data_IF_672624238731
#
_entry.id   IF_672624238731
#
_cell.length_a   1.000
_cell.length_b   1.000
_cell.length_c   1.000
_cell.angle_alpha   90.00
_cell.angle_beta   90.00
_cell.angle_gamma   90.00
#
_symmetry.space_group_name_H-M   'P 1'
#
loop_
_entity.id
_entity.type
_entity.pdbx_description
1 polymer ?
#
# COMPACT_ATOMS: atom_id res chain seq x y z
N UNK A 1 2.39 45.08 8.50
CA UNK A 1 2.74 45.67 7.14
C UNK A 1 2.83 44.60 6.43
N UNK A 2 2.81 45.42 4.97
CA UNK A 2 2.83 44.14 4.03
C UNK A 2 4.32 43.66 4.08
N UNK A 3 4.37 42.46 3.40
CA UNK A 3 5.58 41.56 3.26
C UNK A 3 6.23 41.42 1.74
N UNK A 4 5.39 41.51 0.66
CA UNK A 4 5.74 41.46 -0.14
C UNK A 4 5.00 42.85 -1.63
N UNK A 5 5.72 43.64 -1.63
CA UNK A 5 5.02 44.64 -2.41
C UNK A 5 5.26 44.53 -4.52
N UNK A 6 4.27 44.28 -5.10
CA UNK A 6 4.74 44.43 -6.15
C UNK A 6 3.65 44.31 -7.01
N UNK A 7 3.86 44.51 -8.74
CA UNK A 7 2.82 45.15 -9.46
C UNK A 7 2.84 43.80 -10.38
N UNK A 8 1.47 44.02 -11.35
CA UNK A 8 1.75 43.07 -12.24
C UNK A 8 2.74 41.82 -13.31
N UNK A 9 3.46 42.63 -13.19
CA UNK A 9 4.72 41.92 -14.13
C UNK A 9 5.62 42.33 -13.05
N UNK A 10 5.61 41.58 -11.79
CA UNK A 10 6.71 41.09 -11.05
C UNK A 10 7.44 42.18 -10.71
N UNK A 11 6.88 43.38 -11.02
CA UNK A 11 8.53 44.65 -10.79
C UNK A 11 7.90 45.02 -9.31
N UNK A 12 9.06 45.33 -8.39
CA UNK A 12 9.37 46.01 -7.09
C UNK A 12 9.62 47.13 -7.02
N UNK A 13 9.25 47.87 -5.61
CA UNK A 13 9.78 49.67 -5.54
C UNK A 13 11.15 49.25 -4.62
N UNK A 14 11.81 50.08 -4.96
CA UNK A 14 13.30 49.86 -3.77
C UNK A 14 13.69 51.43 -3.31
N UNK A 15 15.05 51.48 -2.39
CA UNK A 15 14.75 52.66 -1.68
C UNK A 15 16.16 52.55 -2.29
N UNK A 16 17.02 53.51 -2.67
CA UNK A 16 18.56 53.65 -2.68
C UNK A 16 18.52 54.11 -1.56
N UNK A 17 20.86 53.86 -1.34
CA UNK A 17 21.35 54.09 -0.09
C UNK A 17 21.68 55.64 -0.26
N UNK A 18 21.54 56.01 -1.08
CA UNK A 18 21.89 57.55 -1.70
C UNK A 18 20.93 58.40 -1.60
N UNK A 19 19.48 58.41 -1.67
CA UNK A 19 18.78 59.05 -1.32
C UNK A 19 18.15 59.44 0.13
N UNK A 20 18.77 60.72 -0.27
CA UNK A 20 18.22 61.51 1.46
C UNK A 20 16.81 62.32 1.83
N UNK A 21 16.12 62.40 0.64
CA UNK A 21 15.55 63.31 0.55
C UNK A 21 14.05 62.29 0.11
N UNK A 22 13.49 61.21 0.09
CA UNK A 22 12.35 60.45 0.20
C UNK A 22 12.25 59.28 0.96
N UNK A 23 11.75 58.76 1.51
CA UNK A 23 11.25 57.91 2.57
C UNK A 23 11.27 56.50 2.30
N UNK A 24 11.19 55.28 3.17
CA UNK A 24 11.71 54.23 2.30
C UNK A 24 10.13 53.52 2.48
N UNK A 25 9.26 53.99 1.77
CA UNK A 25 7.94 53.36 1.85
C UNK A 25 7.61 53.16 0.22
N UNK A 26 6.46 52.70 -0.15
CA UNK A 26 5.89 52.52 -1.48
C UNK A 26 6.13 53.26 -2.30
N UNK A 27 6.36 54.65 -2.13
CA UNK A 27 6.89 56.04 -2.89
C UNK A 27 8.32 56.02 -3.48
N UNK A 28 9.24 55.11 -2.92
CA UNK A 28 10.54 55.09 -2.77
C UNK A 28 11.20 55.43 -4.03
N UNK A 29 10.62 54.88 -4.88
CA UNK A 29 11.06 54.56 -6.24
C UNK A 29 9.71 54.20 -7.50
N UNK A 30 10.12 54.51 -9.23
CA UNK A 30 9.05 53.91 -9.49
C UNK A 30 9.37 52.32 -9.47
N UNK A 31 8.86 51.65 -10.26
CA UNK A 31 8.38 50.51 -10.48
C UNK A 31 9.83 49.93 -11.03
N UNK A 32 10.64 48.70 -10.60
CA UNK A 32 12.08 48.62 -10.77
C UNK A 32 12.08 46.89 -11.67
N UNK A 33 11.73 46.53 -12.59
CA UNK A 33 12.11 45.10 -13.18
C UNK A 33 12.47 44.27 -12.77
N UNK A 34 12.59 43.20 -12.23
CA UNK A 34 13.21 41.64 -11.76
C UNK A 34 13.87 41.13 -13.06
N UNK A 35 15.16 41.02 -12.90
CA UNK A 35 16.13 39.92 -13.78
C UNK A 35 15.79 38.42 -13.73
N UNK A 36 15.40 37.43 -14.27
CA UNK A 36 14.65 36.03 -13.35
C UNK A 36 16.04 35.43 -14.55
N UNK A 37 16.51 34.06 -13.98
CA UNK A 37 17.56 33.04 -14.50
C UNK A 37 16.81 32.36 -15.79
N UNK A 38 15.38 32.58 -16.29
CA UNK A 38 14.89 31.97 -16.91
C UNK A 38 13.41 32.59 -17.02
N UNK A 39 13.05 32.59 -18.55
CA UNK A 39 12.13 33.34 -18.26
C UNK A 39 10.87 32.98 -19.79
N UNK A 40 9.71 33.28 -20.44
CA UNK A 40 9.00 32.82 -21.69
C UNK A 40 7.67 33.40 -21.11
N UNK A 41 6.92 33.14 -22.45
CA UNK A 41 5.14 33.14 -22.72
C UNK A 41 4.49 32.26 -21.75
N UNK A 42 4.33 32.40 -20.44
CA UNK A 42 3.51 31.72 -19.26
C UNK A 42 4.57 30.38 -18.58
N UNK A 43 5.84 30.80 -18.57
CA UNK A 43 6.50 29.54 -18.28
C UNK A 43 8.25 30.55 -17.64
N UNK A 44 8.68 29.71 -16.59
CA UNK A 44 9.87 30.31 -16.25
C UNK A 44 9.90 29.89 -14.41
N UNK A 45 11.28 31.42 -14.25
CA UNK A 45 11.54 31.24 -12.81
C UNK A 45 11.05 32.60 -12.30
N UNK A 46 10.21 32.27 -11.61
CA UNK A 46 9.54 33.64 -10.78
C UNK A 46 10.09 33.57 -9.41
N UNK A 47 10.88 34.69 -8.28
CA UNK A 47 11.04 34.75 -7.51
C UNK A 47 11.03 36.06 -7.16
N UNK A 48 9.77 36.73 -6.64
CA UNK A 48 9.57 38.25 -6.31
C UNK A 48 10.50 38.87 -4.71
N UNK A 49 11.29 39.58 -4.59
CA UNK A 49 12.10 40.20 -3.80
C UNK A 49 11.10 41.14 -2.75
N UNK A 50 11.36 40.32 -1.41
CA UNK A 50 10.10 40.82 0.02
C UNK A 50 10.74 42.03 0.18
N UNK A 51 9.74 43.19 0.94
CA UNK A 51 10.30 44.11 1.57
C UNK A 51 11.30 43.70 2.35
N UNK A 52 12.11 44.61 2.70
CA UNK A 52 13.59 44.49 3.07
C UNK A 52 14.82 43.53 2.69
N UNK A 53 14.57 43.00 1.86
CA UNK A 53 15.70 42.23 1.07
C UNK A 53 16.19 43.52 0.65
N UNK A 54 17.80 43.17 0.36
CA UNK A 54 18.61 43.66 -0.32
C UNK A 54 18.91 42.99 -1.90
N UNK A 55 19.19 43.88 -2.83
CA UNK A 55 18.74 44.06 -4.59
C UNK A 55 20.01 44.50 -4.64
N UNK A 56 20.44 44.05 -5.73
CA UNK A 56 22.00 44.84 -6.88
C UNK A 56 21.12 45.15 -8.00
N UNK A 57 21.07 46.66 -8.28
CA UNK A 57 20.60 47.25 -9.18
C UNK A 57 21.48 47.75 -9.98
N UNK A 58 21.30 46.99 -11.18
CA UNK A 58 21.97 47.99 -12.43
C UNK A 58 21.21 48.92 -13.62
N UNK A 59 21.92 49.66 -14.14
CA UNK A 59 21.81 50.72 -15.36
C UNK A 59 21.27 50.02 -16.27
N UNK A 60 20.22 50.04 -17.11
CA UNK A 60 19.97 49.95 -18.41
C UNK A 60 21.26 51.13 -19.79
N UNK A 61 21.89 50.69 -20.75
CA UNK A 61 22.93 51.67 -21.07
C UNK A 61 23.49 52.61 -20.08
N UNK A 62 23.67 52.38 -18.69
CA UNK A 62 24.43 53.19 -18.06
C UNK A 62 23.55 54.43 -17.80
N UNK A 63 22.03 54.26 -18.14
CA UNK A 63 21.18 55.48 -17.59
C UNK A 63 20.34 54.95 -15.88
N UNK A 64 20.43 56.33 -15.51
CA UNK A 64 20.74 56.18 -14.11
C UNK A 64 18.50 55.86 -13.89
N UNK A 65 17.87 56.36 -14.83
CA UNK A 65 16.58 56.99 -14.73
C UNK A 65 15.99 55.47 -15.65
N UNK A 66 16.62 54.30 -15.52
CA UNK A 66 16.23 53.02 -15.91
C UNK A 66 16.83 51.41 -15.56
N UNK A 67 16.12 51.55 -13.86
CA UNK A 67 17.12 50.69 -13.00
C UNK A 67 16.51 49.23 -13.47
N UNK A 68 17.13 48.24 -12.97
CA UNK A 68 16.48 46.66 -13.42
C UNK A 68 17.53 46.10 -12.04
N UNK A 69 16.84 45.32 -11.48
CA UNK A 69 17.31 44.55 -10.51
C UNK A 69 18.03 43.35 -10.98
N UNK A 70 19.11 42.89 -11.04
CA UNK A 70 19.90 41.62 -11.43
C UNK A 70 20.66 40.70 -10.73
N UNK A 71 20.26 41.31 -9.24
CA UNK A 71 20.67 39.92 -8.26
C UNK A 71 20.27 40.11 -7.15
N UNK A 72 20.48 39.25 -5.88
CA UNK A 72 20.11 39.68 -4.65
C UNK A 72 21.39 39.11 -3.19
N UNK A 73 21.24 39.61 -2.49
CA UNK A 73 22.58 39.47 -1.73
C UNK A 73 22.21 39.27 -0.36
N UNK A 74 23.10 37.99 0.78
CA UNK A 74 22.49 38.05 2.22
C UNK A 74 23.49 39.13 2.96
N UNK A 75 22.65 39.46 4.12
CA UNK A 75 23.38 40.44 4.31
C UNK A 75 23.29 40.01 6.26
N UNK A 76 23.95 41.13 7.10
CA UNK A 76 23.79 40.81 8.27
C UNK A 76 21.94 40.91 8.86
N UNK A 77 21.31 41.36 8.00
CA UNK A 77 20.02 41.19 8.40
C UNK A 77 19.00 40.03 7.86
N UNK A 78 19.57 39.62 6.07
CA UNK A 78 19.11 39.08 5.35
C UNK A 78 19.74 37.63 5.82
N UNK A 79 19.89 37.08 6.80
CA UNK A 79 21.23 35.78 7.03
C UNK A 79 20.92 34.84 5.55
N UNK A 80 22.09 33.79 5.20
CA UNK A 80 21.82 33.06 4.29
C UNK A 80 20.82 31.89 4.70
N UNK A 81 20.16 30.84 4.53
CA UNK A 81 19.17 29.63 4.92
C UNK A 81 20.28 28.58 5.37
N UNK A 82 21.70 28.49 5.32
CA UNK A 82 22.62 27.66 5.36
C UNK A 82 23.45 28.43 7.01
N UNK A 83 23.72 27.24 7.78
CA UNK A 83 24.61 27.73 8.84
C UNK A 83 26.36 27.77 7.89
N UNK A 84 26.72 28.46 7.38
CA UNK A 84 27.56 28.74 6.72
C UNK A 84 29.05 29.35 8.01
N UNK A 85 30.34 28.87 7.86
CA UNK A 85 30.60 27.56 7.13
C UNK A 85 30.25 25.81 7.56
N UNK A 86 29.40 26.09 7.87
CA UNK A 86 29.51 24.27 8.69
C UNK A 86 29.02 23.60 7.71
N UNK A 87 27.55 24.16 6.61
CA UNK A 87 27.08 23.40 5.99
C UNK A 87 27.46 23.48 4.21
N UNK A 88 28.28 24.21 3.84
CA UNK A 88 28.82 24.84 3.22
C UNK A 88 28.39 23.83 1.75
N UNK A 89 28.56 22.33 2.17
CA UNK A 89 28.17 21.41 1.24
C UNK A 89 26.57 21.23 0.64
N UNK A 90 26.06 21.88 1.22
CA UNK A 90 24.40 21.82 0.98
C UNK A 90 24.63 22.89 -0.18
N UNK A 91 23.25 22.97 -1.07
CA UNK A 91 22.39 23.40 -2.35
C UNK A 91 21.31 23.70 -1.48
N UNK A 92 20.55 24.78 -1.34
CA UNK A 92 19.19 24.83 -0.85
C UNK A 92 18.25 25.39 -1.79
N UNK A 93 16.81 25.77 -2.19
CA UNK A 93 15.93 26.19 -2.54
C UNK A 93 14.81 26.11 -1.52
N UNK A 94 14.79 27.04 -0.24
CA UNK A 94 13.97 27.47 1.05
C UNK A 94 13.40 28.45 0.44
N UNK A 95 11.83 28.55 0.77
CA UNK A 95 10.37 29.67 0.94
C UNK A 95 10.72 30.07 2.17
N UNK A 96 9.51 30.84 2.03
CA UNK A 96 9.43 31.30 3.36
C UNK A 96 7.34 31.34 3.72
N UNK A 97 6.94 31.16 4.40
CA UNK A 97 5.40 31.37 4.91
C UNK A 97 5.27 32.54 4.56
N UNK A 98 4.22 33.09 3.57
CA UNK A 98 3.54 34.47 4.10
C UNK A 98 2.86 34.90 5.03
N UNK A 99 3.08 35.78 5.47
CA UNK A 99 2.17 36.46 7.03
C UNK A 99 2.33 35.12 7.98
N UNK A 100 3.29 34.45 8.11
CA UNK A 100 3.18 33.22 8.90
C UNK A 100 4.53 32.35 9.16
N UNK A 101 4.47 31.23 9.74
CA UNK A 101 5.60 30.76 10.01
C UNK A 101 6.19 29.43 9.24
N UNK A 102 7.38 29.36 8.99
CA UNK A 102 7.75 27.84 8.45
C UNK A 102 8.34 27.89 7.15
N UNK A 103 7.93 26.94 5.98
CA UNK A 103 9.14 26.82 4.91
C UNK A 103 8.86 25.78 3.86
N UNK A 104 8.70 26.03 2.67
CA UNK A 104 8.94 24.84 1.74
C UNK A 104 10.63 24.71 1.60
N UNK A 105 11.05 23.77 1.23
CA UNK A 105 12.29 23.21 1.01
C UNK A 105 12.45 22.26 0.01
N UNK A 106 13.54 22.36 -0.76
CA UNK A 106 14.46 21.51 -1.57
C UNK A 106 15.67 21.15 -1.21
N UNK A 107 16.65 20.54 -0.66
CA UNK A 107 18.41 20.40 -0.40
C UNK A 107 18.49 19.45 -0.66
N UNK A 108 19.63 19.38 -1.29
CA UNK A 108 20.77 18.72 -1.51
C UNK A 108 22.04 18.85 -0.66
N UNK A 109 22.41 17.47 0.12
CA UNK A 109 23.84 16.98 0.43
C UNK A 109 24.81 16.26 -0.18
N UNK A 110 26.23 17.07 -0.46
CA UNK A 110 26.64 16.55 -1.39
C UNK A 110 28.31 15.73 -0.54
N UNK A 111 28.02 16.32 1.13
CA UNK A 111 28.75 15.66 1.35
C UNK A 111 29.15 13.82 1.68
N UNK A 112 30.38 13.26 1.17
CA UNK A 112 30.82 11.80 0.61
C UNK A 112 29.94 11.10 2.08
N UNK A 113 29.46 9.91 1.31
CA UNK A 113 28.73 9.06 2.17
C UNK A 113 27.81 9.72 3.50
N UNK A 114 27.46 10.69 2.59
CA UNK A 114 26.16 11.88 3.23
C UNK A 114 25.46 12.45 2.48
N UNK A 115 25.38 11.99 1.49
CA UNK A 115 24.52 12.70 0.27
C UNK A 115 23.01 11.86 0.31
N UNK A 116 22.48 13.26 0.43
CA UNK A 116 20.90 13.51 0.78
C UNK A 116 19.88 14.47 0.17
N UNK A 117 18.79 14.10 -0.91
CA UNK A 117 17.83 14.79 -1.11
C UNK A 117 16.46 14.83 0.12
N UNK A 118 16.27 16.33 0.44
CA UNK A 118 15.48 16.88 1.42
C UNK A 118 14.60 17.14 0.63
N UNK A 119 12.94 17.00 0.75
CA UNK A 119 12.05 17.81 0.42
C UNK A 119 11.24 17.98 1.48
N UNK A 120 10.74 19.30 2.11
CA UNK A 120 9.92 19.46 2.74
C UNK A 120 8.99 20.49 1.85
N UNK A 121 7.12 19.83 2.36
CA UNK A 121 6.13 20.57 1.95
C UNK A 121 5.50 20.96 3.23
N UNK A 122 5.40 22.78 3.79
CA UNK A 122 5.25 23.06 4.84
C UNK A 122 3.39 22.54 5.20
N UNK A 123 2.44 22.43 3.56
CA UNK A 123 1.30 21.57 4.11
C UNK A 123 1.21 20.85 3.65
N UNK A 124 0.72 20.81 2.26
CA UNK A 124 0.65 19.93 0.91
C UNK A 124 1.48 19.36 -0.29
N UNK A 125 1.84 18.25 -0.01
CA UNK A 125 2.44 18.03 -1.37
C UNK A 125 1.60 16.94 -2.17
N UNK A 126 1.77 17.80 -3.54
CA UNK A 126 0.77 16.79 -4.99
C UNK A 126 1.52 16.73 -5.73
N UNK A 127 1.81 15.61 -5.82
CA UNK A 127 2.32 14.93 -7.30
C UNK A 127 1.97 14.37 -8.33
N UNK A 128 2.00 15.07 -9.15
CA UNK A 128 0.63 14.68 -10.38
C UNK A 128 1.81 14.46 -11.73
N UNK A 129 1.85 12.87 -12.22
CA UNK A 129 2.23 12.28 -13.30
C UNK A 129 1.35 11.78 -14.48
N UNK A 130 1.49 12.44 -15.22
CA UNK A 130 0.30 12.30 -16.77
C UNK A 130 0.42 10.55 -17.26
N UNK A 131 1.59 10.17 -16.98
CA UNK A 131 2.37 9.03 -17.55
C UNK A 131 2.89 7.74 -17.29
N UNK A 132 4.38 7.63 -16.79
CA UNK A 132 5.07 6.78 -15.75
C UNK A 132 5.15 7.21 -14.92
N UNK A 133 4.94 7.02 -13.18
CA UNK A 133 6.39 7.06 -12.45
C UNK A 133 7.00 5.79 -12.05
N UNK A 134 8.70 5.88 -12.06
CA UNK A 134 9.29 4.51 -11.74
C UNK A 134 9.91 5.05 -10.36
N UNK A 135 10.09 3.83 -9.59
CA UNK A 135 11.27 4.20 -8.13
C UNK A 135 11.98 2.69 -7.99
N UNK A 136 12.93 3.32 -7.81
CA UNK A 136 13.77 2.43 -7.45
C UNK A 136 14.84 2.66 -5.56
N UNK A 137 14.79 1.96 -5.06
CA UNK A 137 15.06 1.79 -3.88
C UNK A 137 16.57 0.99 -3.68
N UNK A 138 17.93 1.56 -3.32
CA UNK A 138 19.12 0.21 -3.23
C UNK A 138 19.15 -0.25 -2.31
N UNK A 139 18.26 0.12 -0.76
CA UNK A 139 18.09 -0.28 0.44
C UNK A 139 16.88 -0.49 0.87
N UNK A 140 16.81 0.53 2.16
CA UNK A 140 15.40 0.61 2.83
C UNK A 140 14.30 1.83 2.26
N UNK A 141 13.13 1.45 2.41
CA UNK A 141 12.13 2.39 2.08
C UNK A 141 11.16 2.49 3.10
N UNK A 142 10.78 3.28 3.74
CA UNK A 142 10.04 3.84 4.79
C UNK A 142 8.82 4.59 4.89
N UNK A 143 7.58 4.38 4.76
CA UNK A 143 6.42 5.07 4.96
C UNK A 143 5.59 5.34 6.04
N UNK A 144 5.34 6.09 6.75
CA UNK A 144 4.31 6.35 7.44
C UNK A 144 3.00 7.52 7.46
N UNK A 145 1.79 7.13 7.37
CA UNK A 145 0.72 7.98 7.16
C UNK A 145 -0.04 7.78 8.59
N UNK A 146 -0.08 9.08 9.22
CA UNK A 146 -0.31 9.43 11.00
C UNK A 146 -1.77 9.24 10.84
N UNK A 147 -2.62 9.45 9.44
CA UNK A 147 -4.14 9.60 9.66
C UNK A 147 -4.38 8.35 8.50
N UNK A 148 -5.35 8.79 7.04
CA UNK A 148 -5.81 8.12 6.47
C UNK A 148 -4.98 8.17 4.91
N UNK A 149 -4.87 6.11 4.26
CA UNK A 149 -3.94 6.34 3.40
C UNK A 149 -5.39 6.01 2.45
N UNK A 150 -5.90 6.41 1.19
CA UNK A 150 -6.26 5.94 0.22
C UNK A 150 -5.33 5.08 -0.83
N UNK A 151 -5.51 3.89 -1.25
CA UNK A 151 -4.74 3.36 -2.65
C UNK A 151 -5.86 2.74 -3.61
N UNK A 152 -5.99 3.27 -4.99
CA UNK A 152 -6.71 2.45 -5.84
C UNK A 152 -5.82 2.48 -6.89
N UNK A 153 -6.01 1.48 -7.40
CA UNK A 153 -5.43 0.91 -8.58
C UNK A 153 -6.41 0.60 -9.38
N UNK A 154 -6.70 0.88 -10.56
CA UNK A 154 -7.58 1.02 -11.49
C UNK A 154 -7.45 -0.44 -12.63
N UNK A 155 -6.73 -1.31 -12.64
CA UNK A 155 -5.82 -1.94 -13.41
C UNK A 155 -5.75 -3.40 -12.74
N UNK A 156 -4.55 -4.03 -12.56
CA UNK A 156 -3.61 -4.84 -12.06
C UNK A 156 -2.56 -4.58 -10.81
N UNK A 157 -2.45 -4.75 -9.90
CA UNK A 157 -1.43 -4.87 -8.87
C UNK A 157 -0.61 -5.73 -8.81
N UNK A 158 0.38 -6.04 -8.44
CA UNK A 158 1.48 -7.18 -8.44
C UNK A 158 2.33 -6.67 -7.28
N UNK A 159 2.36 -7.65 -6.08
CA UNK A 159 3.15 -7.69 -5.09
C UNK A 159 3.93 -8.79 -5.21
N UNK A 160 5.18 -8.75 -4.96
CA UNK A 160 6.15 -10.03 -4.26
C UNK A 160 7.16 -9.47 -3.32
N UNK A 161 7.16 -9.95 -2.04
CA UNK A 161 7.71 -10.34 -1.24
C UNK A 161 8.30 -11.87 -0.80
N UNK A 162 9.89 -11.85 -1.21
CA UNK A 162 10.79 -12.76 -1.07
C UNK A 162 10.88 -13.37 0.13
N UNK A 163 10.69 -12.93 1.83
CA UNK A 163 10.80 -13.25 2.71
C UNK A 163 9.92 -13.04 3.63
N UNK A 164 9.53 -12.25 3.73
CA UNK A 164 7.98 -12.02 5.03
C UNK A 164 7.58 -11.22 4.67
N UNK A 165 5.83 -11.02 4.89
CA UNK A 165 5.19 -9.84 4.94
C UNK A 165 4.30 -10.41 6.36
N UNK A 166 3.94 -9.34 7.34
CA UNK A 166 2.98 -9.31 8.33
C UNK A 166 2.41 -7.84 8.39
N UNK A 167 0.73 -8.04 8.51
CA UNK A 167 -0.21 -7.76 8.22
C UNK A 167 -1.12 -7.46 9.64
N UNK A 168 -0.88 -6.67 10.28
CA UNK A 168 -2.04 -6.49 11.58
C UNK A 168 -2.66 -5.09 11.46
N UNK A 169 -4.10 -5.57 12.25
CA UNK A 169 -5.43 -5.22 11.64
C UNK A 169 -5.84 -4.75 13.00
N UNK A 170 -5.89 -3.77 13.60
CA UNK A 170 -6.30 -3.27 14.97
C UNK A 170 -7.93 -3.55 15.12
N UNK A 171 -8.85 -3.48 14.55
CA UNK A 171 -9.99 -2.83 14.60
C UNK A 171 -11.12 -3.89 13.15
N UNK A 172 -11.19 -3.33 12.39
CA UNK A 172 -11.48 -4.45 11.58
C UNK A 172 -11.13 -4.34 9.72
N UNK A 173 -10.92 -5.60 9.44
CA UNK A 173 -10.39 -5.66 7.91
C UNK A 173 -11.96 -6.53 7.08
N UNK A 174 -12.35 -5.70 6.07
CA UNK A 174 -13.32 -6.29 5.05
C UNK A 174 -12.66 -6.64 3.75
N UNK A 175 -12.68 -7.29 3.00
CA UNK A 175 -12.38 -8.04 1.56
C UNK A 175 -13.53 -8.71 0.90
N UNK A 176 -13.59 -8.14 -0.58
CA UNK A 176 -14.76 -8.17 -1.48
C UNK A 176 -13.93 -8.47 -2.93
N UNK A 177 -14.29 -10.15 -3.44
CA UNK A 177 -13.63 -10.93 -4.17
C UNK A 177 -14.70 -10.99 -5.18
N UNK A 178 -14.44 -10.61 -6.53
CA UNK A 178 -16.05 -10.12 -7.48
C UNK A 178 -15.83 -11.92 -8.19
N UNK A 179 -14.63 -12.62 -8.05
CA UNK A 179 -14.69 -13.89 -8.79
C UNK A 179 -13.67 -14.55 -7.88
N UNK A 180 -12.28 -15.09 -8.28
CA UNK A 180 -11.81 -16.00 -7.76
C UNK A 180 -10.72 -15.51 -6.45
N UNK A 181 -10.78 -16.25 -5.68
CA UNK A 181 -9.70 -16.43 -4.20
C UNK A 181 -9.14 -17.29 -4.60
N UNK A 182 -7.68 -17.52 -4.86
CA UNK A 182 -7.00 -19.06 -4.66
C UNK A 182 -5.66 -18.34 -3.65
N UNK A 183 -5.87 -19.58 -2.64
CA UNK A 183 -4.68 -19.33 -1.81
C UNK A 183 -4.12 -21.19 -1.45
N UNK A 184 -2.54 -21.28 -1.63
CA UNK A 184 -1.50 -22.12 -1.25
C UNK A 184 -0.91 -21.79 -0.32
N UNK A 185 -0.88 -22.88 0.60
CA UNK A 185 -0.33 -22.81 1.85
C UNK A 185 0.52 -23.91 1.79
N UNK A 186 1.56 -24.06 1.47
CA UNK A 186 3.06 -24.98 1.56
C UNK A 186 3.40 -25.74 2.96
N UNK A 187 3.02 -25.62 3.74
CA UNK A 187 3.27 -26.04 5.69
C UNK A 187 2.10 -25.51 6.41
N UNK A 188 1.70 -24.57 6.48
CA UNK A 188 1.11 -24.52 7.74
C UNK A 188 -0.34 -23.21 7.93
N UNK A 189 -1.52 -23.68 7.93
CA UNK A 189 -2.48 -22.55 8.34
C UNK A 189 -3.11 -22.47 9.62
N UNK A 190 -2.87 -21.35 10.24
CA UNK A 190 -3.23 -21.61 11.24
C UNK A 190 -4.57 -20.23 11.39
N UNK A 191 -5.61 -20.59 12.00
CA UNK A 191 -7.26 -19.91 12.25
C UNK A 191 -7.38 -19.92 13.52
N UNK A 192 -7.83 -19.11 14.74
CA UNK A 192 -8.52 -19.04 15.75
C UNK A 192 -9.21 -17.76 15.62
N UNK A 193 -10.65 -18.55 16.36
CA UNK A 193 -11.41 -17.45 15.91
C UNK A 193 -12.13 -17.39 17.18
N UNK A 194 -12.05 -16.90 18.66
CA UNK A 194 -12.91 -16.19 19.80
C UNK A 194 -14.70 -16.36 19.21
N UNK A 195 -15.21 -15.53 18.68
CA UNK A 195 -16.68 -15.76 18.59
C UNK A 195 -17.62 -16.09 18.06
N UNK A 196 -18.11 -15.98 16.59
CA UNK A 196 -18.38 -16.83 15.68
C UNK A 196 -17.44 -17.03 14.32
N UNK A 197 -17.68 -17.86 13.73
CA UNK A 197 -17.24 -18.06 12.36
C UNK A 197 -18.58 -18.64 11.34
N UNK A 198 -19.08 -18.21 10.61
CA UNK A 198 -20.17 -18.17 9.56
C UNK A 198 -19.84 -19.01 7.79
N UNK A 199 -19.83 -19.95 7.49
CA UNK A 199 -19.36 -20.13 5.84
C UNK A 199 -20.51 -20.42 5.51
N UNK A 200 -20.99 -19.93 4.20
CA UNK A 200 -22.24 -20.10 3.14
C UNK A 200 -21.27 -21.13 1.87
N UNK A 201 -21.81 -22.11 1.54
CA UNK A 201 -20.96 -22.97 0.13
C UNK A 201 -22.21 -22.91 -0.59
N UNK A 202 -22.25 -22.33 -1.80
CA UNK A 202 -23.49 -22.57 -2.74
C UNK A 202 -23.57 -23.57 -3.59
N UNK A 203 -22.67 -24.13 -3.98
CA UNK A 203 -22.11 -25.57 -4.61
C UNK A 203 -21.32 -26.27 -3.57
N UNK A 204 -19.86 -26.53 -3.36
CA UNK A 204 -19.74 -27.89 -3.22
C UNK A 204 -18.36 -27.11 -2.04
N UNK A 205 -18.40 -27.94 -1.00
CA UNK A 205 -17.19 -27.49 0.07
C UNK A 205 -16.38 -29.35 0.20
N UNK A 206 -14.97 -29.35 -0.21
CA UNK A 206 -14.69 -30.76 -0.12
C UNK A 206 -13.34 -30.53 0.71
N UNK A 207 -13.19 -31.99 1.76
CA UNK A 207 -12.24 -31.79 2.84
C UNK A 207 -11.21 -32.60 2.34
N UNK A 208 -10.22 -32.79 2.35
CA UNK A 208 -9.47 -33.94 2.12
C UNK A 208 -8.36 -33.67 3.13
N UNK A 209 -8.66 -35.09 3.91
CA UNK A 209 -7.71 -34.79 5.36
C UNK A 209 -6.91 -36.24 5.53
N UNK A 210 -5.61 -36.54 5.38
CA UNK A 210 -4.45 -37.29 5.09
C UNK A 210 -4.07 -38.16 6.39
N UNK A 211 -4.32 -37.51 7.68
CA UNK A 211 -4.35 -38.25 9.12
C UNK A 211 -6.09 -38.20 9.35
N UNK A 212 -5.58 -37.25 10.65
CA UNK A 212 -6.74 -37.06 11.54
C UNK A 212 -7.51 -35.57 11.52
N UNK A 213 -9.15 -35.88 11.06
CA UNK A 213 -10.08 -35.04 11.81
C UNK A 213 -10.87 -35.13 12.67
N UNK A 214 -10.37 -33.96 13.69
CA UNK A 214 -10.78 -34.06 15.05
C UNK A 214 -12.25 -32.80 15.60
N UNK A 215 -13.48 -33.19 15.68
CA UNK A 215 -14.56 -32.20 15.73
C UNK A 215 -15.02 -32.29 17.07
N UNK A 216 -14.64 -30.97 17.73
CA UNK A 216 -15.59 -31.16 19.24
C UNK A 216 -16.63 -30.18 19.29
N UNK A 217 -17.60 -30.28 19.60
CA UNK A 217 -18.51 -29.55 19.60
C UNK A 217 -19.45 -29.67 21.45
N UNK A 218 -19.33 -28.72 22.13
CA UNK A 218 -20.21 -28.72 23.63
C UNK A 218 -21.14 -28.06 23.33
N UNK A 219 -22.52 -28.01 22.40
CA UNK A 219 -23.59 -27.62 22.38
C UNK A 219 -24.42 -28.76 21.90
N UNK A 220 -24.08 -29.38 20.36
CA UNK A 220 -24.17 -29.96 19.69
C UNK A 220 -23.86 -30.10 17.89
N UNK A 221 -24.18 -31.08 17.20
CA UNK A 221 -23.45 -31.42 15.93
C UNK A 221 -24.92 -31.43 15.16
N UNK A 222 -25.82 -30.89 14.08
CA UNK A 222 -26.48 -30.72 13.98
C UNK A 222 -26.06 -31.03 12.08
N UNK A 223 -27.16 -31.92 11.73
CA UNK A 223 -26.45 -32.85 10.07
C UNK A 223 -27.91 -32.81 9.17
N UNK A 224 -28.17 -31.89 8.62
CA UNK A 224 -29.46 -32.09 7.47
C UNK A 224 -29.07 -32.17 5.91
N UNK A 225 -29.58 -33.74 5.73
CA UNK A 225 -28.93 -33.92 4.63
C UNK A 225 -29.75 -35.24 3.80
N UNK A 226 -30.06 -35.03 2.25
CA UNK A 226 -30.55 -36.28 1.94
C UNK A 226 -29.87 -38.01 1.71
N UNK A 227 -28.94 -37.23 2.34
CA UNK A 227 -28.18 -38.74 1.96
C UNK A 227 -27.06 -38.38 2.93
N UNK A 228 -27.03 -39.30 4.24
CA UNK A 228 -25.73 -39.20 4.96
C UNK A 228 -25.08 -40.95 5.14
N UNK A 229 -23.95 -40.84 4.49
CA UNK A 229 -23.02 -41.82 4.48
C UNK A 229 -21.78 -41.53 5.50
N UNK A 230 -21.71 -42.68 5.62
CA UNK A 230 -20.73 -42.88 7.03
C UNK A 230 -20.25 -43.99 6.75
N UNK A 231 -18.41 -43.90 6.49
CA UNK A 231 -17.74 -45.21 6.15
C UNK A 231 -16.73 -45.37 6.79
N UNK A 232 -16.11 -46.71 7.21
CA UNK A 232 -14.58 -46.51 7.96
C UNK A 232 -14.67 -47.92 7.36
N UNK A 233 -12.97 -48.17 6.81
CA UNK A 233 -12.41 -49.23 6.55
C UNK A 233 -12.06 -50.12 7.50
N UNK A 234 -11.67 -49.89 8.67
CA UNK A 234 -11.82 -50.69 9.79
C UNK A 234 -13.12 -50.37 11.36
N UNK A 235 -13.49 -49.78 11.06
CA UNK A 235 -14.88 -49.17 12.37
C UNK A 235 -15.09 -48.18 12.17
N UNK A 236 -16.60 -47.94 12.19
CA UNK A 236 -17.40 -46.77 12.98
C UNK A 236 -17.99 -47.11 14.18
N UNK A 237 -17.88 -46.20 15.00
CA UNK A 237 -18.64 -45.97 16.41
C UNK A 237 -19.30 -45.29 16.88
N UNK A 238 -20.10 -45.24 17.69
CA UNK A 238 -21.14 -44.59 17.57
C UNK A 238 -21.39 -44.51 19.30
N UNK A 239 -20.89 -43.72 20.16
CA UNK A 239 -21.03 -43.75 21.44
C UNK A 239 -21.70 -42.68 22.52
N UNK A 240 -22.61 -43.33 23.60
CA UNK A 240 -22.81 -42.32 24.46
C UNK A 240 -22.61 -42.87 25.77
N UNK A 241 -23.01 -42.36 26.97
CA UNK A 241 -22.99 -42.43 28.54
C UNK A 241 -23.62 -43.88 28.91
N UNK A 242 -24.21 -44.13 28.35
CA UNK A 242 -25.21 -45.99 28.59
C UNK A 242 -25.34 -47.07 28.00
N UNK A 243 -24.36 -46.85 26.53
CA UNK A 243 -24.31 -47.85 25.67
C UNK A 243 -23.47 -47.30 24.41
N UNK A 244 -23.09 -48.59 23.78
CA UNK A 244 -22.60 -47.89 21.84
C UNK A 244 -23.00 -48.56 20.76
N UNK A 245 -22.95 -48.09 19.43
CA UNK A 245 -23.21 -49.09 18.41
C UNK A 245 -21.50 -48.96 17.83
N UNK A 246 -20.95 -50.32 17.38
CA UNK A 246 -19.90 -50.28 16.66
C UNK A 246 -20.57 -51.31 15.58
N UNK A 247 -19.64 -50.83 14.61
CA UNK A 247 -19.48 -51.50 13.27
C UNK A 247 -18.15 -51.97 13.08
N UNK A 248 -17.56 -53.18 12.65
CA UNK A 248 -16.42 -53.60 12.16
C UNK A 248 -16.40 -55.14 11.32
N UNK A 249 -15.05 -55.52 11.35
CA UNK A 249 -15.48 -56.98 9.99
C UNK A 249 -15.88 -57.96 10.70
N UNK A 250 -16.58 -58.24 12.23
CA UNK A 250 -17.26 -59.08 12.62
C UNK A 250 -18.66 -58.57 12.58
N UNK A 251 -19.18 -57.16 12.23
CA UNK A 251 -20.63 -57.33 12.02
C UNK A 251 -21.20 -55.68 12.36
N UNK A 252 -22.23 -55.88 13.26
CA UNK A 252 -22.76 -54.99 14.03
C UNK A 252 -23.03 -55.35 15.14
N UNK A 253 -22.52 -54.97 16.29
CA UNK A 253 -22.50 -54.77 17.61
C UNK A 253 -23.15 -53.82 18.45
N UNK A 254 -24.18 -54.02 19.22
CA UNK A 254 -24.69 -52.97 20.03
C UNK A 254 -24.82 -53.60 21.17
N UNK A 255 -24.29 -52.48 22.34
CA UNK A 255 -23.79 -52.66 24.03
C UNK A 255 -24.73 -51.96 24.37
N UNK A 256 -25.29 -51.82 25.83
CA UNK A 256 -26.52 -51.57 26.72
C UNK A 256 -27.77 -51.65 26.81
N UNK A 257 -28.37 -50.72 27.40
CA UNK A 257 -30.24 -51.28 27.39
C UNK A 257 -30.66 -50.83 25.89
N UNK A 258 -31.07 -51.85 25.25
CA UNK A 258 -31.81 -51.69 24.05
C UNK A 258 -33.23 -51.92 24.38
N UNK A 259 -34.20 -50.93 24.10
CA UNK A 259 -35.46 -51.01 24.10
C UNK A 259 -35.85 -50.45 22.59
N UNK A 260 -36.52 -51.38 21.62
CA UNK A 260 -37.01 -51.42 20.31
C UNK A 260 -38.82 -51.31 20.47
N UNK A 261 -39.33 -50.31 19.59
CA UNK A 261 -40.52 -49.59 19.95
C UNK A 261 -41.25 -49.82 18.62
N UNK A 262 -42.16 -50.94 18.30
CA UNK A 262 -42.54 -51.35 17.19
C UNK A 262 -42.53 -52.95 16.93
N UNK A 263 -42.99 -53.37 15.86
CA UNK A 263 -42.67 -54.64 15.09
C UNK A 263 -41.19 -55.04 14.51
N UNK A 264 -40.48 -55.88 15.32
CA UNK A 264 -39.47 -56.12 14.96
C UNK A 264 -39.70 -57.82 14.25
N UNK A 265 -38.86 -58.09 12.89
CA UNK A 265 -38.75 -58.69 12.24
C UNK A 265 -37.37 -59.18 11.92
N UNK A 266 -36.56 -60.77 12.54
CA UNK A 266 -35.53 -61.00 12.07
C UNK A 266 -35.50 -61.79 10.98
N UNK A 267 -34.42 -61.88 10.30
CA UNK A 267 -34.80 -62.72 8.78
C UNK A 267 -33.20 -62.94 9.03
N UNK A 268 -32.81 -64.28 8.38
CA UNK A 268 -31.33 -65.05 8.91
C UNK A 268 -30.59 -64.76 6.89
N UNK A 269 -29.69 -64.12 7.22
CA UNK A 269 -28.75 -63.66 5.56
C UNK A 269 -27.54 -63.87 5.91
N UNK A 270 -27.14 -64.30 4.42
CA UNK A 270 -25.55 -63.89 4.41
C UNK A 270 -25.37 -62.69 4.67
N UNK A 271 -23.84 -62.01 4.77
CA UNK A 271 -23.61 -60.74 5.18
C UNK A 271 -23.53 -60.25 3.57
N UNK A 272 -23.64 -59.52 2.90
CA UNK A 272 -23.57 -58.53 1.84
C UNK A 272 -22.11 -58.00 1.85
N UNK A 273 -21.18 -58.35 0.87
CA UNK A 273 -19.57 -57.68 1.02
C UNK A 273 -20.26 -55.74 0.37
N UNK A 274 -19.98 -54.51 1.46
CA UNK A 274 -19.83 -53.33 0.77
C UNK A 274 -18.43 -53.09 0.35
N UNK A 275 -18.60 -53.08 -1.12
CA UNK A 275 -17.25 -52.44 -1.72
C UNK A 275 -16.78 -51.87 -1.22
N UNK A 276 -15.17 -51.96 -1.07
CA UNK A 276 -14.47 -50.65 -0.22
C UNK A 276 -14.48 -49.96 -1.87
N UNK A 277 -14.12 -48.48 -0.71
CA UNK A 277 -14.04 -47.18 -1.51
C UNK A 277 -12.70 -47.50 -2.01
N UNK A 278 -12.31 -47.43 -3.40
CA UNK A 278 -10.72 -47.31 -3.69
C UNK A 278 -10.72 -45.55 -4.25
N UNK A 279 -9.36 -45.78 -3.18
CA UNK A 279 -8.07 -44.59 -3.34
C UNK A 279 -7.91 -44.53 -4.45
N UNK A 280 -8.45 -43.71 -5.61
CA UNK A 280 -7.52 -43.73 -6.56
C UNK A 280 -6.46 -43.15 -6.65
N UNK A 281 -5.16 -43.72 -6.10
CA UNK A 281 -3.82 -42.99 -6.45
C UNK A 281 -4.35 -42.46 -8.20
N UNK A 282 -4.23 -40.75 -7.97
CA UNK A 282 -3.84 -39.84 -8.94
C UNK A 282 -2.31 -40.81 -9.51
N UNK A 283 -2.52 -41.60 -10.45
CA UNK A 283 -1.13 -41.54 -10.97
C UNK A 283 -0.80 -40.33 -11.81
N UNK A 284 0.30 -39.64 -11.45
CA UNK A 284 0.69 -38.70 -12.20
C UNK A 284 0.60 -38.19 -13.61
N UNK A 285 -0.10 -37.53 -14.25
CA UNK A 285 0.46 -38.06 -15.47
C UNK A 285 1.63 -37.47 -16.11
N UNK A 286 2.25 -38.18 -16.91
CA UNK A 286 3.62 -38.01 -17.86
C UNK A 286 3.63 -36.61 -17.99
N UNK A 287 4.68 -35.83 -17.97
CA UNK A 287 4.54 -34.77 -18.31
C UNK A 287 4.61 -34.24 -20.02
N UNK A 288 3.54 -34.21 -20.13
CA UNK A 288 2.97 -33.81 -21.81
C UNK A 288 3.93 -33.28 -22.69
N UNK A 289 4.77 -33.70 -23.74
CA UNK A 289 5.52 -32.97 -24.80
C UNK A 289 4.64 -32.45 -25.52
N UNK A 290 3.45 -31.74 -25.71
CA UNK A 290 2.70 -30.98 -26.00
C UNK A 290 3.44 -29.37 -25.93
N UNK A 291 4.38 -29.16 -25.84
CA UNK A 291 4.69 -27.72 -25.58
C UNK A 291 5.55 -27.42 -26.96
N UNK A 292 5.80 -28.48 -27.90
CA UNK A 292 6.52 -28.44 -28.99
C UNK A 292 4.95 -28.63 -30.26
N UNK A 293 4.14 -28.71 -30.21
CA UNK A 293 2.93 -28.99 -31.34
C UNK A 293 2.12 -27.24 -31.33
N UNK A 294 2.25 -26.70 -30.75
CA UNK A 294 1.50 -25.40 -30.92
C UNK A 294 2.49 -24.56 -31.12
N UNK A 295 4.24 -24.75 -31.15
CA UNK A 295 4.97 -23.54 -31.75
C UNK A 295 5.38 -23.41 -33.44
N UNK A 296 4.51 -24.34 -34.00
CA UNK A 296 4.59 -24.51 -35.26
C UNK A 296 3.61 -23.97 -35.87
N UNK A 297 2.26 -23.67 -35.66
CA UNK A 297 1.21 -23.09 -36.80
C UNK A 297 0.83 -22.13 -36.45
N UNK A 298 1.71 -21.24 -36.04
CA UNK A 298 1.43 -19.83 -36.41
C UNK A 298 2.39 -19.02 -37.21
N UNK A 299 3.13 -19.61 -38.27
CA UNK A 299 3.74 -19.12 -39.46
C UNK A 299 3.84 -19.54 -40.96
N UNK A 300 2.09 -19.51 -41.42
CA UNK A 300 2.16 -19.46 -42.49
C UNK A 300 0.67 -19.56 -43.04
N UNK A 301 0.44 -18.00 -42.60
CA UNK A 301 -1.21 -17.77 -43.93
C UNK A 301 -0.90 -15.89 -43.65
#
# INVERSE_FOLDING_TARGET
GEEIYTNSQGAVTVYFHWDRRGKPDHSASCWVRVAHGWNGDGFGFMSIPRIGQEVIISYLNNDIDKPIITGCTYNGRNKPPLDLPSEKTRTTFRTKTHKGDGFNELRFEDESGREEIYVHAQRDNNIHINRNKTQYVGNDDSHTVANDRKHEVCHDEFIHIINEQTVQVDVNQFEQIGKDRITRIDNSWKEVIHASHFQEVGENKQCDIQNDYMLKAAGGIHTHTKVHTLQASETVIIRGKAGSIQLDAQGVTITGNILLKGNVSVTGGAPEAVASLEAAVNEGLPLAEDCRAKAMKKGMA
#
